data_IF_592520776694
#
_entry.id   IF_592520776694
#
_cell.length_a   1.000
_cell.length_b   1.000
_cell.length_c   1.000
_cell.angle_alpha   90.00
_cell.angle_beta   90.00
_cell.angle_gamma   90.00
#
_symmetry.space_group_name_H-M   'P 1'
#
loop_
_entity.id
_entity.type
_entity.pdbx_description
1 polymer ?
#
# COMPACT_ATOMS: atom_id res chain seq x y z
N UNK A 1 -20.22 64.25 -3.08
CA UNK A 1 -20.86 63.02 -3.96
C UNK A 1 -19.52 62.67 -3.62
N UNK A 2 -19.87 61.73 -2.80
CA UNK A 2 -18.45 60.77 -2.41
C UNK A 2 -18.69 59.03 -2.40
N UNK A 3 -17.78 58.80 -3.39
CA UNK A 3 -17.50 57.25 -4.24
C UNK A 3 -17.08 56.63 -2.55
N UNK A 4 -17.88 55.74 -1.60
CA UNK A 4 -17.46 54.56 -1.56
C UNK A 4 -16.43 53.70 -1.80
N UNK A 5 -15.15 53.65 -1.30
CA UNK A 5 -14.54 52.60 -1.57
C UNK A 5 -15.53 51.40 -1.43
N UNK A 6 -15.43 50.31 -2.46
CA UNK A 6 -15.90 48.91 -1.79
C UNK A 6 -14.95 48.33 -1.73
N UNK A 7 -14.27 48.35 -0.31
CA UNK A 7 -13.12 47.48 0.77
C UNK A 7 -13.63 45.82 -0.08
N UNK A 8 -13.30 45.13 -0.41
CA UNK A 8 -13.13 43.84 -0.53
C UNK A 8 -12.69 43.05 0.30
N UNK A 9 -13.61 43.03 1.32
CA UNK A 9 -13.24 42.31 2.45
C UNK A 9 -13.33 40.25 2.47
N UNK A 10 -12.35 39.67 1.75
CA UNK A 10 -12.34 38.48 2.40
C UNK A 10 -12.41 38.31 3.21
N UNK A 11 -13.37 38.05 3.75
CA UNK A 11 -13.82 37.00 5.03
C UNK A 11 -12.96 36.04 4.90
N UNK A 12 -11.67 35.95 5.88
CA UNK A 12 -10.94 35.07 6.41
C UNK A 12 -11.87 33.90 6.38
N UNK A 13 -11.34 32.39 6.33
CA UNK A 13 -12.06 31.24 6.30
C UNK A 13 -13.53 31.53 6.80
N UNK A 14 -14.56 30.92 5.90
CA UNK A 14 -15.75 30.32 5.56
C UNK A 14 -15.13 28.89 6.50
N UNK A 15 -16.00 28.27 7.53
CA UNK A 15 -15.81 27.47 8.26
C UNK A 15 -16.61 26.06 7.68
N UNK A 16 -15.39 26.06 6.27
CA UNK A 16 -16.15 24.93 5.27
C UNK A 16 -16.31 23.77 5.32
N UNK A 17 -16.92 22.84 5.82
CA UNK A 17 -16.10 21.39 5.86
C UNK A 17 -15.55 20.84 5.21
N UNK A 18 -14.15 20.17 5.62
CA UNK A 18 -13.41 19.95 4.04
C UNK A 18 -13.54 18.88 2.95
N UNK A 19 -13.92 18.91 2.12
CA UNK A 19 -14.02 17.92 1.12
C UNK A 19 -13.25 16.65 0.99
N UNK A 20 -13.92 15.29 0.91
CA UNK A 20 -13.34 14.39 0.77
C UNK A 20 -11.76 14.53 -0.13
N UNK A 21 -11.07 15.10 -0.80
CA UNK A 21 -10.26 15.39 -1.43
C UNK A 21 -8.82 15.90 -0.50
N UNK A 22 -9.20 17.45 0.31
CA UNK A 22 -8.67 17.75 1.57
C UNK A 22 -8.28 17.03 2.10
N UNK A 23 -9.18 16.09 2.97
CA UNK A 23 -8.99 14.35 4.31
C UNK A 23 -8.01 14.02 3.20
N UNK A 24 -8.01 13.44 2.46
CA UNK A 24 -7.07 12.93 1.73
C UNK A 24 -5.48 13.13 1.45
N UNK A 25 -5.58 14.51 0.99
CA UNK A 25 -4.52 15.07 1.13
C UNK A 25 -3.96 15.66 2.27
N UNK A 26 -4.57 15.79 3.30
CA UNK A 26 -4.43 16.32 4.82
C UNK A 26 -3.29 14.52 5.40
N UNK A 27 -4.30 13.31 5.32
CA UNK A 27 -3.84 12.46 5.74
C UNK A 27 -2.62 11.79 5.20
N UNK A 28 -2.21 12.03 3.82
CA UNK A 28 -1.04 12.01 3.33
C UNK A 28 -0.25 12.65 3.49
N UNK A 29 -0.13 13.89 3.97
CA UNK A 29 0.77 14.98 4.81
C UNK A 29 1.06 14.55 6.13
N UNK A 30 0.49 13.83 7.12
CA UNK A 30 0.19 13.57 8.01
C UNK A 30 0.95 12.05 8.36
N UNK A 31 0.63 11.23 7.21
CA UNK A 31 2.04 10.07 7.16
C UNK A 31 3.21 10.26 6.67
N UNK A 32 3.12 11.41 5.76
CA UNK A 32 5.04 11.31 5.52
C UNK A 32 5.91 11.86 6.55
N UNK A 33 4.79 13.29 7.66
CA UNK A 33 5.30 13.50 8.44
C UNK A 33 5.79 12.84 9.73
N UNK A 34 5.32 11.59 9.72
CA UNK A 34 5.29 10.21 11.01
C UNK A 34 6.48 9.85 10.70
N UNK A 35 6.28 9.48 9.23
CA UNK A 35 7.83 8.77 8.63
C UNK A 35 8.85 9.33 8.95
N UNK A 36 8.83 10.87 9.19
CA UNK A 36 10.22 11.45 9.31
C UNK A 36 10.39 12.16 11.25
N UNK A 37 8.65 12.05 11.89
CA UNK A 37 9.18 12.84 13.04
C UNK A 37 10.10 11.78 13.91
N UNK A 38 10.28 13.05 15.42
CA UNK A 38 11.11 12.21 16.37
C UNK A 38 10.44 11.84 17.50
N UNK A 39 10.30 10.85 18.06
CA UNK A 39 9.68 10.20 18.96
C UNK A 39 8.87 11.21 20.00
N UNK A 40 9.82 12.18 20.31
CA UNK A 40 9.16 13.57 21.32
C UNK A 40 7.96 14.04 20.54
N UNK A 41 7.76 14.53 19.33
CA UNK A 41 7.02 14.92 18.21
C UNK A 41 6.17 14.57 17.98
N UNK A 42 5.80 12.89 17.85
CA UNK A 42 4.81 12.32 17.80
C UNK A 42 4.40 12.44 19.20
N UNK A 43 4.68 12.21 20.27
CA UNK A 43 4.38 11.88 21.98
C UNK A 43 3.78 13.39 22.13
N UNK A 44 3.66 14.00 21.43
CA UNK A 44 2.69 15.49 21.41
C UNK A 44 1.15 15.49 20.66
N UNK A 45 1.14 14.43 19.54
CA UNK A 45 -0.02 14.70 19.22
C UNK A 45 -0.74 13.16 20.10
N UNK A 46 -2.08 13.49 20.09
CA UNK A 46 -3.43 12.59 20.51
C UNK A 46 -3.13 11.36 19.73
N UNK A 47 -2.92 10.41 21.10
CA UNK A 47 -2.23 9.25 20.85
C UNK A 47 -3.16 8.14 20.02
N UNK A 48 -4.34 8.36 20.01
CA UNK A 48 -5.52 7.90 19.39
C UNK A 48 -5.72 7.83 18.31
N UNK A 49 -5.11 9.59 17.56
CA UNK A 49 -5.20 10.30 16.47
C UNK A 49 -4.14 9.48 15.48
N UNK A 50 -3.33 9.48 16.02
CA UNK A 50 -1.44 8.64 15.49
C UNK A 50 -1.60 7.53 15.15
N UNK A 51 -2.82 6.41 16.45
CA UNK A 51 -2.85 4.99 16.06
C UNK A 51 -3.97 4.53 14.57
N UNK A 52 -4.77 5.44 14.35
CA UNK A 52 -5.27 6.01 12.72
C UNK A 52 -4.83 6.38 11.84
N UNK A 53 -3.47 7.06 11.95
CA UNK A 53 -3.23 7.85 10.95
C UNK A 53 -2.06 6.73 10.35
N UNK A 54 -1.22 6.82 11.42
CA UNK A 54 0.20 5.81 11.23
C UNK A 54 -0.70 4.51 10.15
N UNK A 55 0.15 3.94 9.55
CA UNK A 55 -0.24 2.49 8.76
C UNK A 55 -0.15 1.74 10.04
N UNK A 56 -0.91 1.28 10.27
CA UNK A 56 -1.47 0.17 11.31
C UNK A 56 -0.39 -0.85 10.88
N UNK A 57 0.48 -0.94 12.30
CA UNK A 57 2.39 -2.00 12.32
C UNK A 57 1.42 -3.09 11.10
N UNK A 58 1.79 -3.56 10.28
CA UNK A 58 1.93 -4.21 9.59
C UNK A 58 2.30 -5.45 10.27
N UNK A 59 0.80 -6.44 10.49
CA UNK A 59 0.92 -7.23 11.81
C UNK A 59 2.02 -8.16 11.48
N UNK A 60 2.95 -8.58 12.84
CA UNK A 60 3.78 -9.87 12.28
C UNK A 60 3.24 -10.97 12.36
N UNK A 61 3.87 -11.43 11.18
CA UNK A 61 3.36 -12.50 10.52
C UNK A 61 4.24 -13.64 11.62
N UNK A 62 3.12 -14.50 11.97
CA UNK A 62 3.72 -15.83 12.58
C UNK A 62 4.62 -16.53 11.92
N UNK A 63 5.91 -16.90 11.42
CA UNK A 63 6.83 -18.15 10.56
C UNK A 63 6.45 -19.41 11.28
N UNK A 64 5.90 -19.43 12.89
CA UNK A 64 5.46 -21.02 13.17
C UNK A 64 4.69 -21.64 12.63
N UNK A 65 5.00 -22.93 12.02
CA UNK A 65 3.70 -23.78 11.35
C UNK A 65 3.54 -25.37 12.32
N UNK A 66 2.82 -25.38 12.29
CA UNK A 66 2.38 -26.46 13.03
C UNK A 66 3.65 -28.16 12.56
N UNK A 67 4.63 -28.81 13.33
CA UNK A 67 5.46 -29.81 12.58
C UNK A 67 4.69 -31.15 12.35
N UNK A 68 3.90 -31.19 13.28
CA UNK A 68 2.73 -32.25 13.33
C UNK A 68 1.62 -32.37 11.85
N UNK A 69 1.74 -31.48 11.34
CA UNK A 69 0.35 -30.97 9.55
C UNK A 69 1.05 -31.93 8.78
N UNK A 70 -0.24 -32.57 8.64
CA UNK A 70 -0.10 -33.87 7.40
C UNK A 70 -1.30 -33.45 6.84
N UNK A 71 -1.21 -33.40 4.95
CA UNK A 71 -2.30 -33.20 4.27
C UNK A 71 -2.53 -34.56 4.15
N UNK A 72 -4.25 -34.64 4.46
CA UNK A 72 -4.78 -35.24 4.41
C UNK A 72 -6.03 -35.32 3.30
N UNK A 73 -6.72 -35.80 2.52
CA UNK A 73 -7.38 -35.79 1.61
C UNK A 73 -8.58 -34.74 1.50
N UNK A 74 -9.25 -35.01 3.00
CA UNK A 74 -10.09 -33.58 3.10
C UNK A 74 -9.76 -32.26 3.03
N UNK A 75 -8.62 -32.23 3.30
CA UNK A 75 -7.83 -30.98 3.45
C UNK A 75 -7.78 -30.82 1.86
N UNK A 76 -6.80 -32.07 1.93
CA UNK A 76 -6.66 -31.55 -0.14
C UNK A 76 -7.65 -31.46 -1.48
N UNK A 77 -8.94 -31.66 -0.65
CA UNK A 77 -10.00 -31.37 -1.89
C UNK A 77 -10.99 -30.39 -1.19
N UNK A 78 -10.32 -29.52 0.07
CA UNK A 78 -10.97 -28.16 0.30
C UNK A 78 -10.13 -27.04 -0.32
N UNK A 79 -9.25 -27.18 -0.62
CA UNK A 79 -7.94 -26.47 -1.45
C UNK A 79 -8.26 -26.02 -2.77
N UNK A 80 -8.47 -24.80 -3.30
CA UNK A 80 -9.05 -24.12 -4.30
C UNK A 80 -7.95 -24.51 -5.23
N UNK A 81 -8.84 -25.06 -6.58
CA UNK A 81 -8.12 -25.12 -7.59
C UNK A 81 -7.72 -23.91 -8.73
N UNK A 82 -6.49 -23.43 -8.53
CA UNK A 82 -5.86 -22.24 -8.94
C UNK A 82 -5.67 -22.12 -10.19
N UNK A 83 -5.31 -23.37 -10.53
CA UNK A 83 -4.55 -23.58 -11.93
C UNK A 83 -5.79 -24.18 -12.75
N UNK A 84 -6.59 -24.65 -12.60
CA UNK A 84 -7.40 -25.47 -13.52
C UNK A 84 -8.98 -24.94 -13.01
N UNK A 85 -9.11 -24.11 -11.80
CA UNK A 85 -10.20 -23.23 -11.99
C UNK A 85 -10.50 -22.48 -12.78
N UNK A 86 -12.72 -22.57 -12.77
CA UNK A 86 -13.00 -21.31 -13.65
C UNK A 86 -12.06 -20.19 -13.88
N UNK A 87 -12.22 -19.65 -15.03
CA UNK A 87 -11.89 -18.31 -14.94
C UNK A 87 -11.90 -17.07 -14.11
N UNK A 88 -13.22 -17.48 -13.80
CA UNK A 88 -13.92 -16.30 -12.58
C UNK A 88 -12.98 -15.73 -11.27
N UNK A 89 -12.38 -16.99 -11.26
CA UNK A 89 -11.07 -17.64 -9.85
C UNK A 89 -10.23 -16.40 -10.25
N UNK A 90 -9.77 -15.87 -11.70
CA UNK A 90 -8.53 -15.39 -11.94
C UNK A 90 -8.98 -13.65 -11.82
N UNK A 91 -9.53 -13.00 -10.82
CA UNK A 91 -9.16 -11.80 -11.00
C UNK A 91 -8.19 -10.95 -10.93
N UNK A 92 -7.65 -10.84 -12.30
CA UNK A 92 -6.77 -9.76 -12.33
C UNK A 92 -7.78 -8.77 -13.54
N UNK A 93 -7.29 -7.62 -13.74
CA UNK A 93 -8.03 -6.58 -14.82
C UNK A 93 -7.49 -7.41 -16.12
N UNK A 94 -8.10 -7.40 -17.06
CA UNK A 94 -8.01 -7.93 -18.05
C UNK A 94 -6.52 -7.08 -19.02
N UNK A 95 -5.25 -7.24 -18.64
CA UNK A 95 -3.82 -6.22 -19.35
C UNK A 95 -3.45 -7.55 -19.66
N UNK A 96 -3.10 -7.16 -20.91
CA UNK A 96 -2.08 -7.43 -22.08
C UNK A 96 -0.81 -7.86 -21.14
N UNK A 97 -0.49 -9.03 -21.32
CA UNK A 97 0.68 -9.63 -20.44
C UNK A 97 1.84 -9.42 -21.81
N UNK A 98 2.82 -8.80 -21.73
CA UNK A 98 3.53 -8.08 -22.90
C UNK A 98 5.07 -9.09 -23.35
N UNK A 99 4.93 -9.17 -21.70
CA UNK A 99 6.14 -10.32 -21.79
C UNK A 99 6.35 -11.43 -20.39
N UNK A 100 6.10 -12.39 -21.44
CA UNK A 100 6.09 -13.64 -20.05
C UNK A 100 7.48 -14.76 -20.11
N UNK A 101 8.06 -15.02 -19.60
CA UNK A 101 8.99 -15.70 -19.18
C UNK A 101 10.23 -15.77 -17.33
N UNK A 102 11.44 -16.45 -17.43
CA UNK A 102 12.20 -16.29 -16.01
C UNK A 102 13.12 -15.14 -16.90
N UNK A 103 13.62 -13.77 -15.92
CA UNK A 103 14.45 -13.21 -15.87
C UNK A 103 15.07 -13.67 -15.03
N UNK A 104 16.57 -12.64 -15.44
CA UNK A 104 18.11 -13.56 -14.44
C UNK A 104 18.38 -14.60 -14.26
N UNK A 105 17.98 -15.48 -14.83
CA UNK A 105 18.64 -17.12 -14.74
C UNK A 105 19.69 -17.29 -15.45
N UNK A 106 20.84 -17.64 -14.72
CA UNK A 106 22.26 -18.22 -15.16
C UNK A 106 22.51 -19.08 -15.37
N UNK A 107 22.83 -19.46 -16.59
CA UNK A 107 23.27 -20.80 -16.63
C UNK A 107 24.42 -20.58 -16.76
N UNK A 108 25.23 -21.77 -15.64
CA UNK A 108 27.04 -22.03 -16.13
C UNK A 108 27.21 -22.55 -17.50
N UNK A 109 27.32 -21.16 -18.21
CA UNK A 109 28.15 -22.08 -19.37
C UNK A 109 29.58 -21.44 -19.85
N UNK A 110 30.13 -22.49 -20.06
CA UNK A 110 31.87 -22.12 -20.56
C UNK A 110 31.58 -21.79 -21.84
N UNK A 111 32.45 -20.39 -22.24
CA UNK A 111 32.46 -20.11 -24.11
C UNK A 111 33.97 -20.13 -24.46
N UNK A 112 34.43 -20.53 -25.22
CA UNK A 112 35.72 -21.30 -25.78
C UNK A 112 36.20 -19.69 -26.42
N UNK A 113 36.91 -18.62 -26.26
CA UNK A 113 38.03 -17.46 -26.38
C UNK A 113 38.70 -18.02 -27.38
N UNK A 114 39.46 -16.73 -28.28
CA UNK A 114 39.99 -16.86 -29.28
C UNK A 114 41.51 -17.51 -28.37
N UNK A 115 41.96 -17.12 -27.34
CA UNK A 115 42.88 -17.56 -26.84
C UNK A 115 42.92 -18.69 -25.41
N UNK A 116 41.41 -19.53 -25.33
CA UNK A 116 40.96 -20.45 -24.67
C UNK A 116 39.67 -19.97 -23.84
#
# INVERSE_FOLDING_TARGET
MQKGHIMNIHTRNANTQPDQNTVEEALDILRNWVGHADETEIASLDADLLAQILPQQYPEFSAKYNAEFRVNEAYRDSMPDLQNGPTALIRGAKQQIQHVGISNFRLPICYQTRNG
#
